data_IF_846053206041
#
_entry.id   IF_846053206041
#
_cell.length_a   1.000
_cell.length_b   1.000
_cell.length_c   1.000
_cell.angle_alpha   90.00
_cell.angle_beta   90.00
_cell.angle_gamma   90.00
#
_symmetry.space_group_name_H-M   'P 1'
#
loop_
_entity.id
_entity.type
_entity.pdbx_description
1 polymer ?
#
# COMPACT_ATOMS: atom_id res chain seq x y z
N UNK A 1 -8.96 20.37 0.03
CA UNK A 1 -7.89 19.58 1.30
C UNK A 1 -8.05 17.83 0.61
N UNK A 2 -6.86 17.14 0.73
CA UNK A 2 -7.06 15.65 0.10
C UNK A 2 -7.41 15.44 1.15
N UNK A 3 -7.89 13.79 1.38
CA UNK A 3 -8.50 13.33 2.84
C UNK A 3 -8.15 11.67 2.81
N UNK A 4 -8.55 10.78 3.37
CA UNK A 4 -8.12 9.46 3.26
C UNK A 4 -9.60 8.81 3.17
N UNK A 5 -9.65 7.48 2.82
CA UNK A 5 -10.61 6.71 2.83
C UNK A 5 -9.88 5.56 3.27
N UNK A 6 -10.39 4.74 3.98
CA UNK A 6 -10.67 3.02 4.37
C UNK A 6 -11.54 2.29 4.04
N UNK A 7 -11.28 1.41 3.32
CA UNK A 7 -12.60 -0.08 3.09
C UNK A 7 -11.78 -1.25 3.91
N UNK A 8 -12.60 -1.72 4.42
CA UNK A 8 -12.33 -3.28 5.06
C UNK A 8 -13.61 -3.88 4.41
N UNK A 9 -13.11 -5.29 4.12
CA UNK A 9 -14.24 -6.15 3.72
C UNK A 9 -14.87 -6.96 4.47
N UNK A 10 -14.63 -6.82 5.97
CA UNK A 10 -15.57 -7.01 7.27
C UNK A 10 -16.77 -6.12 7.15
N UNK A 11 -16.48 -4.85 6.41
CA UNK A 11 -17.94 -4.02 6.89
C UNK A 11 -19.41 -4.11 5.85
N UNK A 12 -19.14 -5.21 5.07
CA UNK A 12 -19.48 -5.78 4.51
C UNK A 12 -20.06 -7.33 3.90
N UNK A 13 -19.38 -7.82 4.87
CA UNK A 13 -19.23 -9.39 5.23
C UNK A 13 -18.72 -10.15 6.49
N UNK A 14 -19.26 -10.94 6.85
CA UNK A 14 -18.76 -11.38 7.72
C UNK A 14 -17.66 -12.36 7.74
N UNK A 15 -16.26 -12.80 8.70
CA UNK A 15 -15.37 -12.95 8.61
C UNK A 15 -15.35 -15.03 7.80
N UNK A 16 -16.67 -15.41 8.45
CA UNK A 16 -16.68 -16.89 7.90
C UNK A 16 -17.58 -16.97 6.82
N UNK A 17 -17.76 -16.05 6.09
CA UNK A 17 -18.57 -15.64 4.32
C UNK A 17 -17.45 -15.28 3.43
N UNK A 18 -16.16 -15.78 3.25
CA UNK A 18 -14.98 -15.12 2.63
C UNK A 18 -15.27 -15.04 0.94
N UNK A 19 -16.56 -15.94 0.64
CA UNK A 19 -17.10 -15.90 -1.13
C UNK A 19 -17.98 -14.78 -1.01
N UNK A 20 -18.24 -14.13 0.08
CA UNK A 20 -19.46 -12.90 -0.13
C UNK A 20 -18.94 -11.89 -0.83
N UNK A 21 -19.51 -11.02 -1.31
CA UNK A 21 -19.10 -9.93 -2.07
C UNK A 21 -18.68 -8.61 -1.34
N UNK A 22 -17.54 -8.02 -1.85
CA UNK A 22 -16.54 -7.36 -1.03
C UNK A 22 -16.76 -5.93 -0.94
N UNK A 23 -17.65 -5.54 -2.35
CA UNK A 23 -18.09 -4.10 -2.63
C UNK A 23 -18.65 -3.39 -1.62
N UNK A 24 -18.09 -2.41 -1.50
CA UNK A 24 -18.89 -1.48 -0.14
C UNK A 24 -18.79 0.18 -1.16
N UNK A 25 -20.06 0.83 -1.17
CA UNK A 25 -20.25 2.52 -1.60
C UNK A 25 -19.82 3.08 0.21
N UNK A 26 -18.67 3.62 -0.24
CA UNK A 26 -17.69 4.92 0.72
C UNK A 26 -18.51 6.10 0.35
N UNK A 27 -18.92 6.38 1.78
CA UNK A 27 -19.57 8.00 1.42
C UNK A 27 -17.89 8.99 1.84
N UNK A 28 -17.49 9.98 0.87
CA UNK A 28 -16.67 10.86 1.82
C UNK A 28 -16.68 11.58 2.83
N UNK A 29 -15.90 11.76 3.93
CA UNK A 29 -15.79 12.71 4.79
C UNK A 29 -16.28 14.31 4.14
N UNK A 30 -16.21 14.11 2.96
CA UNK A 30 -16.62 15.57 2.85
C UNK A 30 -16.93 15.55 0.70
N UNK A 31 -17.75 16.76 0.04
CA UNK A 31 -18.19 16.39 -0.84
C UNK A 31 -16.96 17.48 -1.77
N UNK A 32 -16.66 16.68 -2.65
CA UNK A 32 -15.84 17.24 -3.90
C UNK A 32 -16.26 18.27 -4.31
N UNK A 33 -15.38 18.97 -5.14
CA UNK A 33 -16.34 19.82 -6.48
C UNK A 33 -16.82 19.10 -7.37
N UNK A 34 -15.07 18.02 -7.85
CA UNK A 34 -15.15 17.10 -8.68
C UNK A 34 -15.00 15.66 -8.38
N UNK A 35 -15.15 14.37 -8.93
CA UNK A 35 -14.80 13.11 -8.38
C UNK A 35 -13.09 13.33 -7.97
N UNK A 36 -12.75 12.79 -7.21
CA UNK A 36 -10.96 13.00 -6.21
C UNK A 36 -10.44 12.01 -7.48
N UNK A 37 -9.18 12.37 -7.11
CA UNK A 37 -8.17 10.82 -7.94
C UNK A 37 -8.03 10.05 -6.48
N UNK A 38 -7.97 8.59 -6.79
CA UNK A 38 -8.04 7.88 -5.61
C UNK A 38 -6.67 6.65 -5.62
N UNK A 39 -5.61 7.26 -5.78
CA UNK A 39 -4.57 6.40 -5.26
C UNK A 39 -4.53 5.26 -4.23
N UNK A 40 -4.66 4.11 -4.49
CA UNK A 40 -5.30 3.19 -3.80
C UNK A 40 -3.96 1.95 -3.50
N UNK A 41 -4.35 1.60 -2.40
CA UNK A 41 -3.51 0.67 -1.60
C UNK A 41 -3.60 -0.80 -0.84
N UNK A 42 -2.65 -1.44 -0.79
CA UNK A 42 -3.31 -2.76 0.61
C UNK A 42 -2.25 -2.33 1.88
N UNK A 43 -3.89 -2.71 3.08
CA UNK A 43 -2.99 -2.31 4.36
C UNK A 43 -2.91 -3.29 5.25
N UNK A 44 -4.07 -4.17 4.84
CA UNK A 44 -4.53 -5.60 6.03
C UNK A 44 -4.73 -6.62 4.97
N UNK A 45 -4.47 -7.88 5.21
CA UNK A 45 -4.89 -8.98 4.46
C UNK A 45 -4.45 -10.09 5.23
N UNK A 46 -5.62 -11.24 5.44
CA UNK A 46 -5.59 -12.40 5.79
C UNK A 46 -6.07 -13.51 4.68
N UNK A 47 -5.17 -14.19 3.95
CA UNK A 47 -5.64 -15.05 3.09
C UNK A 47 -5.09 -16.51 3.56
N UNK A 48 -5.92 -17.88 3.53
CA UNK A 48 -5.68 -19.00 3.32
C UNK A 48 -4.68 -19.93 2.32
N UNK A 49 -3.75 -20.30 3.26
CA UNK A 49 -2.49 -21.00 2.40
C UNK A 49 -2.71 -21.98 1.29
N UNK A 50 -4.22 -22.44 1.60
CA UNK A 50 -4.23 -23.99 0.68
C UNK A 50 -4.57 -23.81 -0.61
N UNK A 51 -4.17 -22.24 -1.30
CA UNK A 51 -4.52 -22.29 -2.46
C UNK A 51 -3.46 -21.16 -3.06
N UNK A 52 -3.17 -20.84 -4.21
CA UNK A 52 -2.40 -19.58 -4.45
C UNK A 52 -3.30 -18.17 -3.65
N UNK A 53 -2.37 -17.59 -3.17
CA UNK A 53 -2.58 -16.36 -2.57
C UNK A 53 -3.09 -14.88 -4.10
N UNK A 54 -3.81 -14.44 -3.68
CA UNK A 54 -3.96 -12.97 -4.69
C UNK A 54 -5.00 -12.07 -3.78
N UNK A 55 -4.79 -10.83 -4.06
CA UNK A 55 -5.10 -9.74 -3.46
C UNK A 55 -5.56 -8.50 -4.70
N UNK A 56 -6.36 -7.77 -5.01
CA UNK A 56 -6.74 -6.78 -5.83
C UNK A 56 -7.69 -5.61 -5.08
N UNK A 57 -6.89 -4.56 -4.78
CA UNK A 57 -7.68 -3.80 -4.52
C UNK A 57 -8.11 -2.83 -5.48
N UNK A 58 -9.60 -2.71 -5.56
CA UNK A 58 -10.22 -1.57 -6.90
C UNK A 58 -10.87 -0.58 -6.07
N UNK A 59 -11.05 0.91 -6.75
CA UNK A 59 -12.28 1.51 -6.70
C UNK A 59 -12.87 2.13 -7.79
N UNK A 60 -13.97 2.19 -8.07
CA UNK A 60 -14.89 2.52 -9.58
C UNK A 60 -15.75 3.27 -8.72
N UNK A 61 -16.82 3.58 -9.46
CA UNK A 61 -17.87 4.55 -9.37
C UNK A 61 -17.48 5.48 -8.75
N UNK A 62 -16.44 6.33 -8.88
CA UNK A 62 -16.30 7.70 -8.33
C UNK A 62 -16.76 9.28 -8.71
N UNK A 63 -17.53 9.25 -7.50
CA UNK A 63 -18.75 10.65 -7.68
C UNK A 63 -18.17 11.84 -6.82
N UNK A 64 -18.71 12.93 -6.45
CA UNK A 64 -18.11 13.54 -6.16
C UNK A 64 -18.59 13.59 -4.35
N UNK A 65 -19.25 12.26 -3.72
CA UNK A 65 -19.66 12.01 -2.21
C UNK A 65 -19.17 11.10 -2.39
N UNK A 66 -18.84 10.03 -3.34
CA UNK A 66 -18.53 8.83 -2.92
C UNK A 66 -17.96 8.16 -4.04
N UNK A 67 -17.40 6.62 -3.39
CA UNK A 67 -16.86 5.47 -4.72
C UNK A 67 -17.57 4.20 -4.12
N UNK A 68 -17.25 3.39 -4.89
CA UNK A 68 -17.23 1.46 -4.74
C UNK A 68 -16.14 1.30 -4.42
N UNK A 69 -15.44 1.12 -3.13
CA UNK A 69 -14.26 0.27 -3.35
C UNK A 69 -14.27 -1.39 -3.41
N UNK A 70 -13.71 -2.17 -3.55
CA UNK A 70 -13.52 -3.83 -3.70
C UNK A 70 -12.18 -4.09 -3.18
N UNK A 71 -12.08 -5.54 -3.05
CA UNK A 71 -11.32 -6.47 -2.42
C UNK A 71 -11.32 -7.45 -3.05
N UNK A 72 -10.79 -7.83 -4.52
CA UNK A 72 -10.96 -9.09 -4.93
C UNK A 72 -9.81 -10.29 -4.91
N UNK A 73 -10.10 -11.61 -5.45
CA UNK A 73 -9.32 -12.89 -5.10
C UNK A 73 -9.24 -12.88 -6.11
N UNK A 74 -8.62 -14.68 -6.81
CA UNK A 74 -8.41 -14.99 -7.81
C UNK A 74 -9.56 -16.95 -7.76
N UNK A 75 -10.11 -17.37 -8.19
CA UNK A 75 -11.04 -18.27 -7.92
C UNK A 75 -11.07 -18.97 -7.02
N UNK A 76 -10.04 -19.71 -6.51
CA UNK A 76 -9.37 -20.74 -5.43
C UNK A 76 -8.90 -20.16 -4.07
N UNK A 77 -8.17 -18.24 -3.90
CA UNK A 77 -7.64 -17.85 -3.02
C UNK A 77 -9.47 -17.23 -2.35
N UNK A 78 -8.41 -18.07 -0.98
CA UNK A 78 -9.82 -17.42 0.20
C UNK A 78 -9.01 -16.30 0.75
N UNK A 79 -10.05 -14.96 0.48
CA UNK A 79 -9.74 -13.92 1.27
C UNK A 79 -10.39 -14.12 2.61
N UNK A 80 -9.75 -14.50 3.85
CA UNK A 80 -10.57 -14.25 5.33
C UNK A 80 -10.87 -12.42 5.31
N UNK A 81 -9.99 -11.36 5.19
CA UNK A 81 -10.24 -10.54 5.48
C UNK A 81 -9.17 -9.21 4.84
N UNK A 82 -9.42 -8.35 4.13
CA UNK A 82 -8.76 -6.77 3.58
C UNK A 82 -8.82 -5.89 3.75
N UNK A 83 -7.57 -4.73 4.06
CA UNK A 83 -8.38 -3.43 4.13
C UNK A 83 -7.65 -2.83 2.98
N UNK A 84 -7.80 -1.71 2.19
CA UNK A 84 -6.97 -1.01 1.83
C UNK A 84 -7.58 0.54 1.57
N UNK A 85 -6.40 1.47 1.67
CA UNK A 85 -6.42 2.55 2.20
C UNK A 85 -6.47 3.76 0.66
N UNK A 86 -7.13 4.70 0.39
CA UNK A 86 -6.91 5.57 -0.62
C UNK A 86 -6.59 6.90 0.41
N UNK A 87 -5.81 7.34 -0.92
CA UNK A 87 -5.42 8.52 -0.75
C UNK A 87 -6.20 9.65 -1.90
N UNK A 88 -7.29 10.32 -0.88
CA UNK A 88 -7.93 11.59 -1.83
C UNK A 88 -7.61 12.43 -2.27
N UNK A 89 -7.26 12.67 -3.68
CA UNK A 89 -6.64 13.78 -4.25
C UNK A 89 -7.56 14.65 -4.61
N UNK A 90 -7.86 15.63 -3.77
CA UNK A 90 -8.76 16.44 -4.33
C UNK A 90 -8.96 16.99 -6.39
N UNK A 91 -9.67 17.54 -6.86
CA UNK A 91 -9.26 17.85 -8.12
C UNK A 91 -8.72 18.55 -8.46
N UNK A 92 -8.83 19.56 -7.77
CA UNK A 92 -7.75 20.99 -7.75
C UNK A 92 -6.68 21.33 -7.22
N UNK A 93 -5.76 19.88 -6.90
CA UNK A 93 -4.74 19.56 -6.63
C UNK A 93 -3.65 19.07 -7.23
N UNK A 94 -3.65 19.68 -8.61
CA UNK A 94 -2.85 19.03 -9.83
C UNK A 94 -1.18 18.99 -9.58
N UNK A 95 -0.88 19.65 -9.44
CA UNK A 95 0.61 19.28 -8.35
C UNK A 95 0.88 17.95 -8.39
N UNK A 96 0.24 16.89 -7.69
CA UNK A 96 0.55 15.84 -7.24
C UNK A 96 -0.01 14.85 -8.05
N UNK A 97 0.70 14.29 -8.77
CA UNK A 97 0.25 13.33 -10.02
C UNK A 97 0.53 11.75 -9.23
N UNK A 98 -0.68 10.76 -10.06
CA UNK A 98 -0.62 9.37 -9.25
C UNK A 98 -0.79 8.43 -10.01
N UNK A 99 -0.67 7.52 -10.43
CA UNK A 99 -0.94 6.11 -11.60
C UNK A 99 -0.94 4.86 -10.88
N UNK A 100 -0.89 3.71 -11.93
CA UNK A 100 -0.69 2.57 -11.50
C UNK A 100 0.21 1.76 -12.36
N UNK A 101 0.64 0.81 -12.45
CA UNK A 101 1.26 -0.34 -13.48
C UNK A 101 1.74 -1.51 -13.14
N UNK A 102 0.78 -2.36 -13.99
CA UNK A 102 0.83 -4.05 -13.76
C UNK A 102 1.56 -4.71 -14.28
N UNK A 103 2.70 -5.29 -13.83
CA UNK A 103 3.80 -5.96 -14.16
C UNK A 103 3.22 -7.61 -13.92
N UNK A 104 2.90 -8.02 -15.28
CA UNK A 104 2.33 -9.66 -15.51
C UNK A 104 3.26 -10.62 -15.82
N UNK A 105 3.08 -11.78 -15.62
CA UNK A 105 4.46 -12.84 -15.57
C UNK A 105 3.57 -14.20 -16.19
N UNK A 106 2.57 -14.12 -16.82
CA UNK A 106 1.75 -15.01 -17.09
C UNK A 106 1.67 -14.81 -18.63
N UNK A 107 2.60 -14.89 -19.43
CA UNK A 107 2.76 -14.41 -21.20
C UNK A 107 3.97 -14.35 -21.60
N UNK A 108 4.11 -14.46 -22.28
CA UNK A 108 5.89 -14.52 -23.16
C UNK A 108 5.62 -12.83 -24.26
N UNK A 109 6.66 -12.21 -23.90
CA UNK A 109 7.83 -11.91 -23.06
C UNK A 109 6.36 -11.59 -21.85
N UNK A 110 7.63 -12.26 -20.64
CA UNK A 110 7.00 -12.05 -19.29
C UNK A 110 7.19 -10.12 -19.06
N UNK A 111 6.44 -9.40 -18.31
CA UNK A 111 6.47 -8.60 -17.53
C UNK A 111 8.22 -8.21 -16.87
N UNK A 112 8.90 -6.64 -17.36
CA UNK A 112 10.24 -6.71 -16.59
C UNK A 112 10.00 -6.29 -15.55
N UNK A 113 11.06 -6.75 -14.40
CA UNK A 113 11.00 -6.08 -13.58
C UNK A 113 10.68 -4.34 -12.91
N UNK A 114 11.62 -3.88 -13.84
CA UNK A 114 11.50 -2.53 -13.70
C UNK A 114 10.97 -1.67 -15.09
N UNK A 115 10.41 -0.64 -14.66
CA UNK A 115 9.70 0.10 -16.79
C UNK A 115 9.73 1.41 -15.96
N UNK A 116 10.08 2.49 -17.12
CA UNK A 116 10.03 3.84 -17.05
C UNK A 116 8.26 3.97 -16.98
N UNK A 117 7.94 4.83 -15.80
CA UNK A 117 6.74 5.90 -16.18
C UNK A 117 7.36 6.98 -16.12
N UNK A 118 6.62 7.81 -17.37
CA UNK A 118 6.68 9.23 -17.76
C UNK A 118 5.59 10.06 -16.86
N UNK A 119 5.59 11.22 -16.33
CA UNK A 119 4.75 11.86 -15.43
C UNK A 119 3.92 12.47 -16.93
N UNK A 120 2.55 12.97 -17.11
CA UNK A 120 1.84 13.74 -17.77
C UNK A 120 2.76 14.90 -18.02
N UNK A 121 3.20 15.63 -16.94
CA UNK A 121 3.89 16.99 -17.09
C UNK A 121 4.99 17.03 -15.98
N UNK A 122 6.22 17.53 -16.21
CA UNK A 122 7.54 17.59 -15.95
C UNK A 122 7.32 18.24 -14.54
N UNK A 123 7.89 18.20 -13.26
CA UNK A 123 8.18 18.95 -12.58
C UNK A 123 9.11 20.03 -12.62
N UNK A 124 9.43 21.03 -11.51
CA UNK A 124 10.48 21.88 -11.62
C UNK A 124 11.71 21.22 -11.15
N UNK A 125 11.76 20.28 -10.63
CA UNK A 125 12.84 19.26 -10.04
C UNK A 125 12.38 18.10 -9.44
N UNK A 126 12.76 17.28 -9.11
CA UNK A 126 12.79 15.64 -9.29
C UNK A 126 11.35 15.81 -7.79
N UNK A 127 10.78 14.91 -8.00
CA UNK A 127 9.80 15.11 -7.33
C UNK A 127 9.75 13.52 -5.89
N UNK A 128 9.22 14.28 -4.69
CA UNK A 128 9.10 12.77 -4.37
C UNK A 128 8.02 11.84 -5.13
N UNK A 129 8.76 10.18 -4.69
CA UNK A 129 7.95 9.36 -5.33
C UNK A 129 7.36 8.29 -4.17
N UNK A 130 6.22 8.11 -4.58
CA UNK A 130 5.95 7.04 -3.67
C UNK A 130 5.53 6.15 -4.38
N UNK A 131 5.52 4.39 -3.56
CA UNK A 131 5.06 3.48 -4.56
C UNK A 131 4.58 2.23 -3.29
N UNK A 132 3.35 1.71 -3.47
CA UNK A 132 2.95 1.03 -2.78
C UNK A 132 1.79 -0.14 -3.34
N UNK A 133 1.81 -1.28 -3.03
CA UNK A 133 1.03 -2.76 -3.52
C UNK A 133 -0.58 -2.66 -3.56
N UNK A 134 -0.76 -2.63 -5.23
CA UNK A 134 -2.30 -2.41 -5.01
C UNK A 134 -3.16 -4.26 -5.50
N UNK A 135 -1.97 -4.62 -6.04
CA UNK A 135 -2.64 -6.29 -6.51
C UNK A 135 -1.30 -7.54 -6.07
N UNK A 136 -1.70 -8.17 -6.02
CA UNK A 136 -0.57 -9.45 -6.35
C UNK A 136 -1.55 -10.64 -6.61
N UNK A 137 -0.63 -11.95 -7.21
CA UNK A 137 -1.10 -13.01 -7.74
C UNK A 137 0.35 -14.15 -7.19
N UNK A 138 0.71 -15.15 -6.11
CA UNK A 138 1.56 -15.93 -6.09
C UNK A 138 0.93 -16.96 -5.76
N UNK A 139 1.98 -18.02 -6.23
CA UNK A 139 2.23 -19.35 -6.14
C UNK A 139 2.15 -19.75 -4.57
N UNK A 140 1.29 -21.46 -4.40
CA UNK A 140 1.34 -21.10 -2.95
C UNK A 140 2.41 -22.17 -2.17
N UNK A 141 3.37 -22.67 -2.95
CA UNK A 141 4.09 -23.77 -2.81
C UNK A 141 5.62 -23.21 -2.35
N UNK A 142 5.75 -21.55 -2.55
CA UNK A 142 6.94 -20.89 -2.19
C UNK A 142 6.42 -20.14 -1.81
N UNK A 143 7.73 -19.12 -0.76
CA UNK A 143 7.34 -18.02 0.32
C UNK A 143 6.72 -16.82 -0.44
N UNK A 144 6.18 -15.92 -0.11
CA UNK A 144 5.94 -14.88 -1.19
C UNK A 144 6.41 -13.78 -0.61
N UNK A 145 7.21 -13.18 -1.97
CA UNK A 145 8.18 -12.07 -2.15
C UNK A 145 7.98 -10.95 -2.63
N UNK A 146 7.52 -9.90 -2.54
CA UNK A 146 7.24 -8.67 -3.34
C UNK A 146 7.65 -7.67 -2.55
N UNK A 147 8.21 -6.37 -3.72
CA UNK A 147 8.75 -5.21 -2.89
C UNK A 147 8.25 -4.33 -3.91
N UNK A 148 7.77 -3.18 -4.03
CA UNK A 148 7.43 -2.00 -4.79
C UNK A 148 8.47 -0.90 -4.53
N UNK A 149 8.98 -0.19 -5.34
CA UNK A 149 9.98 0.83 -4.82
C UNK A 149 10.30 1.99 -6.32
N UNK A 150 10.38 3.00 -6.02
CA UNK A 150 10.67 4.13 -7.62
C UNK A 150 12.51 4.00 -6.88
N UNK A 151 12.97 4.52 -8.26
CA UNK A 151 14.34 4.37 -8.28
C UNK A 151 14.38 5.10 -9.77
N UNK A 152 15.53 6.07 -10.16
CA UNK A 152 16.02 7.18 -11.17
C UNK A 152 14.95 8.04 -11.33
N UNK A 153 14.87 8.57 -10.13
CA UNK A 153 13.64 9.61 -10.71
C UNK A 153 14.38 11.10 -10.94
N UNK A 154 13.90 11.53 -11.65
CA UNK A 154 13.56 13.16 -12.51
C UNK A 154 12.97 13.66 -12.64
N UNK A 155 12.59 15.04 -13.02
CA UNK A 155 11.43 15.88 -13.70
C UNK A 155 10.86 15.16 -14.64
N UNK A 156 11.00 14.12 -15.66
CA UNK A 156 10.17 14.09 -16.18
C UNK A 156 9.53 12.73 -15.83
N UNK A 157 10.38 12.02 -15.20
CA UNK A 157 9.81 10.44 -14.90
C UNK A 157 10.46 10.03 -13.28
N UNK A 158 10.43 8.01 -13.38
CA UNK A 158 10.73 7.96 -12.46
C UNK A 158 10.88 5.57 -13.19
N UNK A 159 11.53 5.30 -12.40
CA UNK A 159 11.87 3.59 -13.06
C UNK A 159 10.76 3.25 -11.73
N UNK A 160 9.78 2.54 -12.07
CA UNK A 160 9.39 1.23 -10.91
C UNK A 160 9.72 0.40 -10.86
N UNK A 161 9.79 -0.66 -9.91
CA UNK A 161 10.43 -1.91 -9.86
C UNK A 161 9.13 -2.26 -8.85
N UNK A 162 8.97 -3.22 -9.68
CA UNK A 162 7.74 -4.42 -8.86
C UNK A 162 8.93 -6.10 -8.80
N UNK A 163 9.15 -5.95 -7.83
CA UNK A 163 10.52 -6.92 -7.53
C UNK A 163 10.01 -8.54 -6.87
N UNK A 164 10.38 -9.21 -6.92
CA UNK A 164 10.31 -10.35 -6.57
C UNK A 164 11.64 -11.35 -6.69
N UNK A 165 11.85 -12.22 -5.37
CA UNK A 165 13.32 -12.73 -5.54
C UNK A 165 13.43 -13.99 -5.06
N UNK A 166 14.55 -15.00 -5.25
CA UNK A 166 14.55 -15.92 -4.18
C UNK A 166 14.06 -16.81 -4.77
N UNK A 167 12.77 -18.22 -4.98
CA UNK A 167 12.35 -18.83 -5.11
C UNK A 167 10.75 -19.06 -5.59
N UNK A 168 10.44 -17.69 -5.36
CA UNK A 168 9.19 -17.54 -5.33
C UNK A 168 8.35 -17.49 -6.63
N UNK A 169 7.64 -17.22 -7.08
CA UNK A 169 6.63 -17.43 -8.10
C UNK A 169 5.91 -16.43 -8.17
N UNK A 170 5.66 -15.32 -8.65
CA UNK A 170 4.52 -14.39 -8.86
C UNK A 170 4.18 -14.73 -9.97
N UNK A 171 2.84 -14.28 -10.41
CA UNK A 171 2.35 -14.41 -11.21
C UNK A 171 2.24 -13.16 -11.98
N UNK A 172 0.97 -12.36 -11.15
CA UNK A 172 0.74 -10.58 -11.52
C UNK A 172 1.36 -9.82 -10.20
N UNK A 173 1.52 -8.37 -10.45
CA UNK A 173 1.32 -7.83 -9.61
C UNK A 173 0.80 -6.31 -10.08
N UNK A 174 1.09 -5.44 -9.25
CA UNK A 174 0.00 -3.89 -9.65
C UNK A 174 0.75 -2.81 -8.38
N UNK A 175 1.57 -1.93 -8.74
CA UNK A 175 1.76 -1.27 -8.09
C UNK A 175 0.93 0.15 -8.00
N UNK A 176 0.58 0.87 -7.21
CA UNK A 176 0.06 2.21 -7.32
C UNK A 176 1.33 3.20 -6.67
N UNK A 177 1.31 4.27 -7.63
CA UNK A 177 2.67 5.25 -7.24
C UNK A 177 1.64 6.67 -7.19
N UNK A 178 2.36 7.29 -6.53
CA UNK A 178 2.21 8.88 -6.25
C UNK A 178 3.64 10.11 -6.26
N UNK A 179 2.97 11.17 -6.79
CA UNK A 179 4.53 11.86 -7.22
C UNK A 179 3.95 13.25 -6.80
N UNK A 180 4.66 14.18 -6.16
CA UNK A 180 4.58 15.23 -5.56
C UNK A 180 5.85 16.26 -5.42
N UNK A 181 5.77 17.70 -5.79
CA UNK A 181 7.18 18.32 -5.23
C UNK A 181 7.97 18.37 -4.14
N UNK A 182 9.14 18.31 -4.06
CA UNK A 182 10.23 17.59 -2.52
C UNK A 182 9.70 18.75 -1.85
N UNK A 183 9.63 19.89 -1.84
CA UNK A 183 9.90 21.22 -1.40
C UNK A 183 8.17 21.59 -1.35
N UNK A 184 7.04 20.92 -1.16
CA UNK A 184 5.49 20.88 -0.87
C UNK A 184 5.23 20.69 0.46
N UNK A 185 4.77 21.83 1.40
CA UNK A 185 4.57 22.05 2.48
C UNK A 185 3.07 21.58 2.70
N UNK A 186 3.09 20.74 4.17
CA UNK A 186 1.99 20.27 4.54
C UNK A 186 1.65 19.11 4.10
N UNK A 187 2.25 18.11 3.78
CA UNK A 187 2.62 16.55 3.26
C UNK A 187 3.87 16.41 3.83
N UNK A 188 3.81 14.88 4.30
CA UNK A 188 5.29 14.10 4.94
C UNK A 188 4.85 12.99 4.30
N UNK A 189 5.52 12.22 3.98
CA UNK A 189 5.92 10.91 3.34
C UNK A 189 7.21 10.14 3.55
N UNK A 190 7.10 8.96 4.04
CA UNK A 190 8.23 7.95 4.00
C UNK A 190 8.24 6.32 3.76
N UNK A 191 8.95 5.91 3.19
CA UNK A 191 9.09 3.86 3.09
C UNK A 191 9.54 3.80 4.30
N UNK A 192 8.94 2.61 4.83
CA UNK A 192 9.74 2.17 6.27
C UNK A 192 9.48 0.56 6.16
N UNK A 193 10.87 -0.20 6.75
CA UNK A 193 11.00 -1.34 6.38
C UNK A 193 11.64 -2.01 7.79
N UNK A 194 11.14 -3.17 7.69
CA UNK A 194 11.48 -3.95 9.46
C UNK A 194 12.98 -4.41 8.99
N UNK A 195 13.68 -4.20 8.10
CA UNK A 195 15.31 -4.47 7.76
C UNK A 195 15.98 -3.40 8.72
N UNK A 196 15.29 -1.57 8.36
CA UNK A 196 15.94 -0.47 8.86
C UNK A 196 15.79 -0.36 10.18
N UNK A 197 15.35 -1.34 10.63
CA UNK A 197 15.48 -1.11 12.67
C UNK A 197 16.43 -1.77 13.38
N UNK A 198 17.48 -1.04 13.92
CA UNK A 198 18.55 -1.05 14.91
C UNK A 198 18.11 -2.65 15.64
N UNK A 199 16.73 -2.76 15.98
CA UNK A 199 16.45 -3.96 16.43
C UNK A 199 16.40 -5.35 15.86
N UNK A 200 16.51 -5.38 14.72
CA UNK A 200 16.51 -6.16 13.81
C UNK A 200 17.33 -7.06 13.35
N UNK A 201 18.58 -6.03 13.87
CA UNK A 201 20.41 -6.83 13.84
C UNK A 201 20.49 -7.55 15.48
N UNK A 202 19.56 -7.40 16.12
CA UNK A 202 20.01 -7.97 17.52
C UNK A 202 19.37 -9.48 17.50
N UNK A 203 20.56 -10.72 18.08
CA UNK A 203 20.21 -12.11 18.02
C UNK A 203 18.96 -12.19 18.83
N UNK A 204 18.57 -11.48 20.17
CA UNK A 204 17.83 -12.27 20.87
C UNK A 204 16.38 -11.32 20.02
N UNK A 205 15.42 -12.08 19.92
CA UNK A 205 14.77 -11.67 19.32
C UNK A 205 13.27 -11.09 19.47
N UNK A 206 12.95 -9.91 20.17
CA UNK A 206 12.28 -9.17 20.93
C UNK A 206 10.83 -9.34 20.29
N UNK A 207 9.61 -8.88 20.66
CA UNK A 207 8.22 -8.76 19.72
C UNK A 207 8.34 -7.72 19.00
N UNK A 208 9.10 -6.38 19.19
CA UNK A 208 9.43 -5.33 18.63
C UNK A 208 10.46 -4.59 17.40
N UNK A 209 10.89 -5.70 16.78
CA UNK A 209 10.91 -5.32 15.42
C UNK A 209 9.80 -5.05 14.08
N UNK A 210 8.97 -5.24 14.43
CA UNK A 210 7.36 -4.42 13.68
C UNK A 210 6.81 -3.33 13.95
N UNK A 211 7.35 -2.46 14.69
CA UNK A 211 6.89 -0.90 15.10
C UNK A 211 8.12 -0.10 14.82
N UNK A 212 7.59 0.95 14.95
CA UNK A 212 8.72 2.31 15.08
C UNK A 212 8.02 3.33 15.09
N UNK A 213 8.93 4.68 14.89
CA UNK A 213 8.21 5.87 14.99
C UNK A 213 8.89 6.67 14.12
N UNK A 214 7.98 7.77 13.85
CA UNK A 214 8.54 8.77 12.50
C UNK A 214 8.30 10.16 13.63
N UNK A 215 9.73 11.00 13.29
CA UNK A 215 9.43 12.16 13.88
C UNK A 215 9.40 12.74 12.23
N UNK A 216 8.14 14.07 11.83
CA UNK A 216 8.51 15.13 10.84
C UNK A 216 9.60 15.89 10.75
N UNK A 217 9.94 16.22 9.58
CA UNK A 217 10.73 17.18 9.57
C UNK A 217 10.12 18.46 10.02
N UNK A 218 9.28 18.68 9.75
CA UNK A 218 8.51 20.19 10.21
C UNK A 218 7.21 19.49 10.68
N UNK A 219 6.70 20.30 12.03
CA UNK A 219 5.01 20.62 12.77
C UNK A 219 4.22 20.72 12.10
N UNK A 220 3.29 19.65 11.65
CA UNK A 220 1.87 20.23 11.21
C UNK A 220 1.29 21.41 11.64
N UNK A 221 -0.02 21.82 11.27
CA UNK A 221 -0.75 22.95 12.35
C UNK A 221 -1.70 22.31 13.24
N UNK A 222 -2.43 21.10 12.40
CA UNK A 222 -3.37 20.29 13.26
C UNK A 222 -2.73 18.48 13.00
N UNK A 223 -3.76 17.61 13.97
CA UNK A 223 -3.34 16.28 13.49
C UNK A 223 -3.11 15.86 11.84
N UNK A 224 -2.19 15.81 11.20
CA UNK A 224 -2.98 15.37 10.03
C UNK A 224 -3.37 13.90 9.65
N UNK A 225 -4.29 13.72 8.52
CA UNK A 225 -4.61 12.77 8.21
C UNK A 225 -3.52 11.73 7.70
N UNK A 226 -3.46 9.92 7.83
CA UNK A 226 -2.68 9.52 7.64
C UNK A 226 -3.17 8.12 6.47
N UNK A 227 -2.70 8.21 5.46
CA UNK A 227 -2.51 6.97 4.82
C UNK A 227 -1.71 5.92 4.63
N UNK A 228 -1.69 4.83 5.12
CA UNK A 228 -0.53 3.60 4.60
C UNK A 228 -1.07 2.48 3.63
N UNK A 229 0.11 2.29 3.24
CA UNK A 229 -0.19 1.33 2.18
C UNK A 229 1.35 -0.01 2.65
N UNK A 230 1.00 -1.19 2.57
CA UNK A 230 2.20 -1.89 2.06
C UNK A 230 2.91 -1.87 1.13
N UNK A 231 3.95 -1.73 0.48
CA UNK A 231 5.05 -1.91 -0.70
C UNK A 231 6.15 -3.37 0.00
N UNK A 232 6.51 -3.92 0.97
CA UNK A 232 7.30 -5.17 0.86
C UNK A 232 6.36 -6.24 2.18
N UNK A 233 6.62 -7.17 1.48
CA UNK A 233 6.38 -8.14 2.03
C UNK A 233 7.57 -9.84 1.83
N UNK A 234 8.12 -10.22 3.29
CA UNK A 234 8.29 -11.87 2.79
C UNK A 234 8.08 -12.45 3.82
N UNK A 235 7.18 -13.44 3.16
CA UNK A 235 6.03 -14.41 4.06
C UNK A 235 6.44 -15.65 4.04
N UNK A 236 6.64 -16.66 4.70
CA UNK A 236 6.82 -17.81 4.84
C UNK A 236 4.85 -18.85 3.85
N UNK A 237 5.60 -19.52 3.16
CA UNK A 237 4.12 -19.77 2.57
C UNK A 237 3.49 -21.16 3.12
N UNK A 238 3.96 -21.37 4.54
CA UNK A 238 3.44 -22.83 5.27
C UNK A 238 2.61 -22.21 6.40
N UNK A 239 2.51 -20.97 6.26
CA UNK A 239 1.10 -20.38 7.19
C UNK A 239 -0.29 -19.40 6.20
N UNK A 240 -0.92 -18.98 6.69
CA UNK A 240 -2.13 -18.04 6.61
C UNK A 240 -0.86 -16.55 5.78
N UNK A 241 -1.49 -16.01 4.81
CA UNK A 241 -0.91 -14.54 4.76
C UNK A 241 -1.71 -13.93 5.65
N UNK A 242 -0.89 -13.35 6.88
CA UNK A 242 -1.74 -12.25 7.71
C UNK A 242 -0.81 -11.21 8.10
N UNK A 243 -1.20 -10.17 7.67
CA UNK A 243 0.32 -8.87 7.31
C UNK A 243 -0.91 -7.62 7.35
N UNK A 244 -0.97 -7.19 8.55
CA UNK A 244 -1.64 -5.39 9.09
C UNK A 244 -0.30 -4.41 9.00
N UNK A 245 -0.17 -3.32 8.33
CA UNK A 245 -0.02 -2.22 8.81
C UNK A 245 -0.39 -1.21 9.18
N UNK A 246 -0.61 -0.73 10.62
CA UNK A 246 -1.24 0.17 11.27
C UNK A 246 -0.37 1.68 12.01
N UNK A 247 -0.86 2.16 11.95
CA UNK A 247 -0.32 3.94 12.03
C UNK A 247 -2.19 4.04 13.18
N UNK A 248 -1.81 3.80 14.82
CA UNK A 248 -2.78 4.05 16.15
C UNK A 248 -3.11 5.72 16.02
N UNK A 249 -4.31 5.99 15.61
CA UNK A 249 -4.78 7.28 15.46
C UNK A 249 -4.57 8.01 17.06
N UNK A 250 -4.01 7.36 17.88
CA UNK A 250 -3.89 8.11 19.13
C UNK A 250 -2.08 8.12 19.37
N UNK A 251 -1.41 8.03 18.01
CA UNK A 251 -0.11 7.79 17.85
C UNK A 251 0.14 9.38 17.63
N UNK A 252 -0.60 9.95 16.15
CA UNK A 252 0.04 10.66 15.32
C UNK A 252 -0.58 11.99 16.14
N UNK A 253 0.67 12.58 15.90
CA UNK A 253 0.48 13.88 17.22
C UNK A 253 0.95 15.06 15.58
N UNK A 254 1.12 16.56 15.75
CA UNK A 254 2.18 17.35 15.05
C UNK A 254 3.04 17.42 14.21
N UNK A 255 3.67 16.28 15.72
CA UNK A 255 5.17 16.24 14.87
C UNK A 255 5.66 15.06 14.78
N UNK A 256 4.82 13.95 14.84
CA UNK A 256 5.15 12.59 14.34
C UNK A 256 3.86 11.81 14.13
N UNK A 257 4.18 10.32 14.40
CA UNK A 257 3.64 9.37 14.09
C UNK A 257 4.55 8.04 14.83
N UNK A 258 3.10 6.90 15.16
CA UNK A 258 3.95 5.89 15.18
C UNK A 258 3.18 4.48 14.63
N UNK A 259 4.08 3.30 14.35
CA UNK A 259 3.68 2.35 13.38
C UNK A 259 3.69 1.47 13.83
N UNK A 260 3.04 0.17 12.81
CA UNK A 260 3.35 -1.17 13.37
C UNK A 260 2.99 -2.28 12.59
N UNK A 261 3.58 -3.52 11.80
CA UNK A 261 3.00 -4.37 11.26
C UNK A 261 2.92 -5.65 12.72
N UNK A 262 1.63 -5.95 12.22
CA UNK A 262 0.45 -7.07 13.00
C UNK A 262 0.58 -8.81 12.14
N UNK A 263 1.64 -9.86 12.14
CA UNK A 263 0.84 -10.59 12.13
C UNK A 263 0.49 -11.76 12.61
N UNK A 264 -0.12 -12.83 12.42
CA UNK A 264 -0.73 -13.66 13.01
C UNK A 264 0.77 -14.66 13.98
N UNK A 265 1.59 -14.95 12.97
CA UNK A 265 2.90 -15.68 13.67
C UNK A 265 4.02 -15.04 12.92
N UNK A 266 4.52 -14.17 13.90
CA UNK A 266 5.81 -13.51 14.03
C UNK A 266 7.23 -13.87 13.20
N UNK A 267 7.54 -15.16 13.69
CA UNK A 267 8.14 -16.31 13.00
C UNK A 267 8.40 -16.43 11.94
N UNK A 268 7.36 -16.55 11.26
CA UNK A 268 6.32 -16.49 9.49
C UNK A 268 6.53 -15.37 8.79
N UNK A 269 6.99 -14.13 9.48
CA UNK A 269 7.03 -12.91 8.49
C UNK A 269 8.33 -12.36 8.68
N UNK A 270 9.31 -12.27 7.65
CA UNK A 270 10.37 -12.24 7.29
C UNK A 270 10.89 -10.55 7.29
N UNK A 271 10.30 -10.11 6.40
CA UNK A 271 10.22 -8.80 5.78
C UNK A 271 8.97 -8.18 5.81
N UNK A 272 8.65 -7.00 6.15
CA UNK A 272 7.56 -6.02 6.19
C UNK A 272 8.13 -4.69 5.65
N UNK A 273 7.50 -3.79 4.75
CA UNK A 273 7.77 -2.48 4.24
C UNK A 273 6.58 -1.55 4.01
N UNK A 274 6.16 -0.67 4.37
CA UNK A 274 4.79 0.30 3.78
C UNK A 274 5.68 2.00 3.70
N UNK A 275 4.80 2.53 2.39
CA UNK A 275 4.79 3.46 2.56
C UNK A 275 3.32 4.57 3.59
N UNK A 276 3.87 5.46 4.34
CA UNK A 276 3.50 6.12 4.92
C UNK A 276 3.23 7.74 4.26
N UNK A 277 1.89 8.18 4.09
CA UNK A 277 1.69 9.61 3.48
C UNK A 277 0.74 10.11 4.79
N UNK A 278 1.70 11.07 5.26
CA UNK A 278 0.46 12.48 6.09
C UNK A 278 0.35 13.62 5.87
N UNK A 279 -1.00 14.29 6.05
CA UNK A 279 -1.38 15.52 5.48
C UNK A 279 -2.40 16.05 5.90
N UNK A 280 -2.40 17.47 5.88
CA UNK A 280 -3.37 18.62 6.54
C UNK A 280 -4.24 18.28 5.53
#
# INVERSE_FOLDING_TARGET
>A
MSTVTKHNTLDVRPRDMPYADNSHQIFFSRTFVDPPRLPLGLCELDIDRKANISANAMVEDITKESAKYDITSESQTILYQATSMSYNLAPGNLEILSGHHMRNMTGTPKGPESVRIDFDHPFVTPPKVLVFIRAFDFNKDRNWRLETTASCVDTEGFTLNIRTWGDSILYAAQATWVAYPEDRQHIFSASVHTEDLEQALAWDRPLDRFRGEIKFSTEFWERPVVFVALNKFDIDCRCNFTLKIDVPQNSVTTTGLKWRFTPEDNRRLYLAGATIIAVD
#
